data_IF_719214264203
#
_entry.id   IF_719214264203
#
_cell.length_a   1.000
_cell.length_b   1.000
_cell.length_c   1.000
_cell.angle_alpha   90.00
_cell.angle_beta   90.00
_cell.angle_gamma   90.00
#
_symmetry.space_group_name_H-M   'P 1'
#
loop_
_entity.id
_entity.type
_entity.pdbx_description
1 polymer ?
#
# COMPACT_ATOMS: atom_id res chain seq x y z
N UNK A 1 71.88 -12.60 9.49
CA UNK A 1 70.61 -11.40 8.94
C UNK A 1 69.55 -11.69 8.54
N UNK A 2 69.30 -13.11 8.51
CA UNK A 2 68.23 -13.83 7.98
C UNK A 2 66.71 -13.91 9.28
N UNK A 3 66.85 -13.78 10.51
CA UNK A 3 65.89 -13.72 11.74
C UNK A 3 65.00 -12.44 11.60
N UNK A 4 65.48 -11.36 11.49
CA UNK A 4 64.93 -10.05 11.49
C UNK A 4 63.67 -10.06 10.32
N UNK A 5 63.95 -10.45 9.14
CA UNK A 5 63.15 -10.24 8.23
C UNK A 5 61.86 -11.15 8.54
N UNK A 6 61.57 -12.38 9.07
CA UNK A 6 60.69 -13.19 9.39
C UNK A 6 59.68 -12.42 10.81
N UNK A 7 60.23 -11.61 11.37
CA UNK A 7 59.51 -10.68 12.45
C UNK A 7 58.98 -9.93 11.56
N UNK A 8 59.00 -9.15 10.79
CA UNK A 8 58.70 -8.09 9.96
C UNK A 8 57.40 -8.17 9.57
N UNK A 9 57.61 -9.44 9.16
CA UNK A 9 56.85 -10.39 7.87
C UNK A 9 55.31 -10.69 8.95
N UNK A 10 55.74 -11.25 10.08
CA UNK A 10 54.57 -11.53 10.77
C UNK A 10 53.73 -10.53 11.49
N UNK A 11 54.82 -9.46 11.74
CA UNK A 11 54.09 -8.13 12.05
C UNK A 11 53.06 -7.70 10.98
N UNK A 12 53.54 -7.28 9.89
CA UNK A 12 52.73 -7.12 8.55
C UNK A 12 51.53 -7.39 8.46
N UNK A 13 51.65 -9.05 8.68
CA UNK A 13 50.76 -10.37 8.54
C UNK A 13 49.32 -9.88 9.56
N UNK A 14 49.78 -9.37 10.64
CA UNK A 14 49.13 -9.05 11.87
C UNK A 14 47.62 -8.40 11.99
N UNK A 15 49.23 -6.72 11.22
CA UNK A 15 48.42 -5.49 10.76
C UNK A 15 47.35 -5.62 9.95
N UNK A 16 47.44 -6.62 8.76
CA UNK A 16 46.55 -7.01 7.44
C UNK A 16 45.48 -7.98 8.31
N UNK A 17 45.36 -8.47 9.42
CA UNK A 17 44.06 -9.72 9.69
C UNK A 17 44.09 -8.79 10.67
N UNK A 18 43.82 -7.67 11.56
CA UNK A 18 43.23 -7.01 12.22
C UNK A 18 42.43 -5.72 11.31
N UNK A 19 42.69 -5.54 10.19
CA UNK A 19 42.12 -4.18 9.36
C UNK A 19 41.02 -4.94 8.26
N UNK A 20 41.24 -6.43 8.40
CA UNK A 20 39.76 -7.10 8.00
C UNK A 20 38.31 -6.88 8.95
N UNK A 21 38.78 -6.95 10.39
CA UNK A 21 38.11 -6.82 11.51
C UNK A 21 37.11 -5.45 11.64
N UNK A 22 37.75 -4.18 10.78
CA UNK A 22 37.02 -3.14 10.35
C UNK A 22 36.71 -2.84 9.04
N UNK A 23 36.02 -3.70 8.58
CA UNK A 23 34.78 -4.08 7.49
C UNK A 23 33.69 -3.16 8.06
N UNK A 24 33.20 -1.96 8.09
CA UNK A 24 31.78 -0.90 8.49
C UNK A 24 30.88 -1.93 8.30
N UNK A 25 30.45 -3.14 9.26
CA UNK A 25 29.16 -3.36 9.09
C UNK A 25 28.32 -2.36 8.11
N UNK A 26 27.66 -2.49 7.12
CA UNK A 26 26.93 -2.05 6.56
C UNK A 26 25.60 -1.85 7.17
N UNK A 27 25.09 -0.83 8.16
CA UNK A 27 24.16 -0.55 8.69
C UNK A 27 23.11 -0.78 8.23
N UNK A 28 22.26 -2.36 7.49
CA UNK A 28 21.46 -2.36 6.85
C UNK A 28 20.37 -1.27 7.13
N UNK A 29 20.42 -0.36 5.77
CA UNK A 29 19.32 0.82 5.65
C UNK A 29 18.21 0.21 6.28
N UNK A 30 17.54 0.87 7.06
CA UNK A 30 15.79 0.74 7.70
C UNK A 30 15.17 0.86 6.80
N UNK A 31 14.48 -0.48 6.47
CA UNK A 31 13.83 -0.60 5.13
C UNK A 31 12.48 0.37 5.10
N UNK A 32 12.87 1.36 3.70
CA UNK A 32 12.76 2.27 3.79
C UNK A 32 11.37 1.98 2.69
N UNK A 33 10.44 2.54 2.45
CA UNK A 33 9.05 2.21 1.54
C UNK A 33 9.95 2.55 -0.05
N UNK A 34 10.79 2.98 -0.13
CA UNK A 34 11.34 2.46 -1.13
C UNK A 34 12.30 1.54 -1.73
N UNK A 35 12.77 0.75 -1.05
CA UNK A 35 13.10 -0.36 -1.06
C UNK A 35 11.87 -1.39 -1.03
N UNK A 36 10.91 -1.21 -0.38
CA UNK A 36 9.68 -1.99 -0.09
C UNK A 36 9.00 -1.86 -1.83
N UNK A 37 8.61 -0.60 -2.32
CA UNK A 37 8.47 -1.12 -3.47
C UNK A 37 9.14 -1.28 -4.81
N UNK A 38 10.77 -1.36 -4.38
CA UNK A 38 11.56 -2.18 -5.51
C UNK A 38 11.71 -3.39 -5.71
N UNK A 39 11.30 -3.72 -4.24
CA UNK A 39 11.10 -5.49 -4.32
C UNK A 39 9.66 -5.75 -4.93
N UNK A 40 8.52 -5.46 -4.51
CA UNK A 40 7.28 -5.46 -4.67
C UNK A 40 7.31 -5.32 -6.67
N UNK A 41 8.09 -4.32 -6.94
CA UNK A 41 8.23 -4.11 -8.59
C UNK A 41 8.93 -5.56 -9.38
N UNK A 42 9.79 -6.15 -8.36
CA UNK A 42 10.84 -7.10 -9.03
C UNK A 42 10.27 -8.24 -9.01
N UNK A 43 9.72 -8.61 -7.92
CA UNK A 43 9.13 -10.26 -7.29
C UNK A 43 7.50 -10.21 -7.62
N UNK A 44 6.95 -9.60 -7.39
CA UNK A 44 5.16 -9.58 -8.23
C UNK A 44 5.08 -9.92 -9.29
N UNK A 45 4.26 -11.44 -9.07
CA UNK A 45 3.87 -12.09 -10.05
C UNK A 45 3.07 -11.36 -11.39
N UNK A 46 2.10 -10.34 -10.88
CA UNK A 46 1.16 -9.74 -11.75
C UNK A 46 1.89 -8.86 -12.47
N UNK A 47 2.98 -7.87 -12.11
CA UNK A 47 3.88 -6.74 -13.09
C UNK A 47 4.27 -7.85 -13.78
N UNK A 48 5.60 -9.22 -13.53
CA UNK A 48 6.01 -9.95 -14.05
C UNK A 48 5.26 -10.18 -15.17
N UNK A 49 3.99 -11.18 -14.77
CA UNK A 49 2.98 -11.62 -16.05
C UNK A 49 2.90 -10.38 -17.29
N UNK A 50 2.62 -8.68 -16.95
CA UNK A 50 2.37 -7.64 -17.80
C UNK A 50 3.24 -7.53 -18.22
N UNK A 51 4.65 -7.56 -17.77
CA UNK A 51 5.72 -7.66 -18.47
C UNK A 51 6.46 -8.95 -19.78
N UNK A 52 6.07 -9.90 -19.22
CA UNK A 52 5.72 -11.34 -20.21
C UNK A 52 5.21 -10.51 -21.36
N UNK A 53 3.89 -10.39 -21.39
CA UNK A 53 3.08 -10.07 -22.49
C UNK A 53 3.71 -8.91 -23.04
N UNK A 54 3.89 -8.24 -22.49
CA UNK A 54 4.84 -7.01 -23.47
C UNK A 54 5.85 -7.38 -24.08
N UNK A 55 6.72 -8.39 -23.46
CA UNK A 55 7.55 -9.02 -24.40
C UNK A 55 7.04 -10.27 -25.65
N UNK A 56 6.10 -10.21 -25.23
CA UNK A 56 5.70 -11.39 -26.55
C UNK A 56 4.86 -10.58 -27.30
N UNK A 57 4.45 -9.05 -26.95
CA UNK A 57 3.80 -8.24 -28.65
C UNK A 57 5.08 -7.90 -29.10
N UNK A 58 6.51 -7.71 -28.57
CA UNK A 58 7.50 -7.20 -28.93
C UNK A 58 7.49 -8.46 -30.37
N UNK A 59 7.61 -9.62 -29.56
CA UNK A 59 8.36 -10.50 -30.76
C UNK A 59 7.35 -10.78 -32.00
N UNK A 60 5.99 -10.49 -31.98
CA UNK A 60 4.70 -10.47 -32.84
C UNK A 60 5.00 -9.27 -34.17
N UNK A 61 5.69 -8.49 -33.54
CA UNK A 61 6.15 -7.30 -34.88
C UNK A 61 7.17 -7.94 -35.98
N UNK A 62 8.22 -8.42 -35.81
CA UNK A 62 8.64 -9.31 -37.27
C UNK A 62 8.23 -10.28 -37.62
N UNK A 63 7.06 -10.67 -36.68
CA UNK A 63 6.14 -12.10 -37.15
C UNK A 63 5.15 -11.36 -38.30
N UNK A 64 4.32 -10.18 -37.68
CA UNK A 64 3.29 -9.54 -38.77
C UNK A 64 4.36 -8.90 -39.88
N UNK A 65 5.45 -8.42 -39.97
CA UNK A 65 5.82 -8.32 -41.30
C UNK A 65 6.63 -9.53 -42.07
N UNK A 66 6.34 -10.92 -41.69
CA UNK A 66 7.12 -12.23 -42.34
C UNK A 66 5.87 -12.37 -43.55
N UNK A 67 6.57 -12.96 -44.45
CA UNK A 67 5.99 -13.60 -45.60
C UNK A 67 4.89 -15.42 -44.75
N UNK A 68 4.02 -15.34 -45.54
CA UNK A 68 3.34 -16.45 -44.93
C UNK A 68 3.98 -17.73 -45.31
N UNK A 69 3.90 -18.91 -44.58
CA UNK A 69 4.63 -19.95 -44.63
C UNK A 69 3.97 -20.46 -46.16
N UNK A 70 5.38 -21.21 -47.03
CA UNK A 70 4.98 -22.08 -48.21
C UNK A 70 4.18 -23.20 -47.96
N UNK A 71 3.27 -23.93 -48.52
CA UNK A 71 2.52 -25.11 -48.22
C UNK A 71 2.81 -25.94 -49.39
N UNK A 72 3.06 -26.67 -48.92
CA UNK A 72 3.28 -28.20 -50.00
C UNK A 72 2.28 -28.96 -49.50
N UNK A 73 1.70 -29.41 -50.36
CA UNK A 73 0.45 -30.47 -50.40
C UNK A 73 0.97 -31.23 -51.41
N UNK A 74 1.01 -32.70 -50.93
CA UNK A 74 1.41 -33.74 -51.65
C UNK A 74 0.12 -35.09 -51.72
N UNK A 75 -0.16 -34.84 -52.71
CA UNK A 75 -1.12 -36.10 -52.72
C UNK A 75 -0.86 -37.89 -53.76
N UNK A 76 -1.12 -38.44 -52.92
CA UNK A 76 -0.38 -40.01 -53.54
C UNK A 76 -2.42 -40.72 -53.80
N UNK A 77 -2.40 -41.33 -54.98
CA UNK A 77 -3.64 -41.79 -55.71
C UNK A 77 -3.30 -43.34 -55.43
N UNK A 78 -3.80 -44.39 -54.79
CA UNK A 78 -3.90 -45.44 -54.46
C UNK A 78 -4.26 -46.36 -55.25
N UNK A 79 -5.05 -45.99 -56.22
CA UNK A 79 -5.48 -46.10 -57.84
C UNK A 79 -5.55 -45.07 -58.62
N UNK A 80 -4.28 -45.33 -59.89
CA UNK A 80 -4.22 -44.49 -60.92
C UNK A 80 -5.43 -43.41 -61.36
N UNK A 81 -5.56 -42.76 -61.34
CA UNK A 81 -6.35 -41.46 -62.10
C UNK A 81 -5.97 -41.65 -63.61
N UNK A 82 -6.88 -41.95 -64.62
CA UNK A 82 -6.85 -41.60 -65.83
C UNK A 82 -7.31 -40.37 -66.12
N UNK A 83 -6.06 -39.33 -66.77
CA UNK A 83 -6.49 -38.45 -67.43
C UNK A 83 -5.59 -38.39 -68.80
N UNK A 84 -6.52 -37.60 -69.54
CA UNK A 84 -6.52 -37.84 -70.92
C UNK A 84 -4.53 -37.52 -71.75
N UNK A 85 -3.71 -37.49 -70.54
CA UNK A 85 -2.34 -36.98 -70.86
C UNK A 85 -1.53 -38.20 -69.89
N UNK A 86 -2.32 -39.83 -69.40
CA UNK A 86 -1.61 -40.93 -68.78
C UNK A 86 -1.92 -40.82 -67.83
N UNK A 87 -1.72 -41.94 -66.86
CA UNK A 87 -2.15 -42.23 -65.37
C UNK A 87 -1.59 -41.28 -64.05
N UNK A 88 -2.17 -40.69 -63.55
CA UNK A 88 -1.88 -39.94 -62.65
C UNK A 88 -1.55 -40.61 -61.15
N UNK A 89 -0.42 -40.72 -60.67
CA UNK A 89 0.11 -41.27 -59.23
C UNK A 89 0.30 -40.33 -57.95
N UNK A 90 1.13 -39.34 -58.42
CA UNK A 90 0.89 -38.61 -57.31
C UNK A 90 0.82 -37.30 -57.72
N UNK A 91 0.89 -36.43 -56.67
CA UNK A 91 0.02 -34.44 -57.18
C UNK A 91 0.88 -34.09 -56.00
N UNK A 92 1.64 -32.77 -56.49
CA UNK A 92 2.62 -32.23 -55.59
C UNK A 92 2.54 -30.65 -55.87
N UNK A 93 1.94 -29.71 -54.92
CA UNK A 93 1.02 -28.36 -55.62
C UNK A 93 1.78 -27.76 -54.13
N UNK A 94 2.66 -26.54 -54.45
CA UNK A 94 3.39 -25.76 -54.07
C UNK A 94 2.89 -24.20 -54.21
N UNK A 95 1.71 -24.03 -52.66
CA UNK A 95 0.99 -22.77 -52.62
C UNK A 95 1.82 -21.93 -52.04
N UNK A 96 2.31 -20.32 -52.54
CA UNK A 96 3.03 -19.29 -51.79
C UNK A 96 2.48 -17.96 -51.99
N UNK A 97 1.94 -17.29 -50.81
CA UNK A 97 0.92 -16.25 -50.56
C UNK A 97 1.79 -15.44 -50.59
N UNK A 98 1.44 -14.63 -51.74
CA UNK A 98 2.39 -13.19 -51.49
C UNK A 98 1.16 -11.71 -51.56
N UNK A 99 1.40 -11.12 -49.99
CA UNK A 99 0.09 -9.98 -49.87
C UNK A 99 0.87 -8.89 -50.33
N UNK A 100 -0.70 -7.78 -50.74
CA UNK A 100 0.12 -6.81 -51.80
C UNK A 100 0.70 -6.21 -51.00
N UNK A 101 1.58 -5.04 -51.83
CA UNK A 101 2.24 -4.18 -51.66
C UNK A 101 1.63 -3.07 -50.52
N UNK A 102 2.65 -2.51 -49.32
CA UNK A 102 2.11 -2.00 -48.15
C UNK A 102 1.67 -3.09 -47.56
N UNK A 103 0.95 -4.27 -47.82
CA UNK A 103 -0.40 -4.61 -46.39
C UNK A 103 0.62 -5.48 -45.18
N UNK A 104 1.89 -5.69 -45.37
CA UNK A 104 3.26 -6.31 -44.41
C UNK A 104 3.76 -5.11 -43.95
N UNK A 105 3.74 -3.81 -44.77
CA UNK A 105 4.09 -2.22 -42.97
C UNK A 105 3.04 -2.41 -42.72
N UNK A 106 1.71 -1.98 -43.26
CA UNK A 106 0.51 -1.78 -42.06
C UNK A 106 0.37 -2.91 -41.05
N UNK A 107 0.27 -4.20 -41.43
CA UNK A 107 0.35 -5.19 -40.63
C UNK A 107 1.59 -4.94 -39.16
N UNK A 108 2.89 -4.59 -39.60
CA UNK A 108 3.79 -4.29 -38.93
C UNK A 108 3.61 -3.15 -38.28
N UNK A 109 2.91 -2.38 -38.73
CA UNK A 109 2.63 -0.49 -37.67
C UNK A 109 1.52 -1.33 -36.83
N UNK A 110 0.64 -2.11 -37.19
CA UNK A 110 -0.11 -2.14 -36.08
C UNK A 110 -0.05 -3.38 -35.09
N UNK A 111 1.00 -4.09 -35.54
CA UNK A 111 1.64 -5.28 -34.08
C UNK A 111 2.79 -4.08 -33.35
N UNK A 112 3.18 -2.85 -34.10
CA UNK A 112 4.06 -2.20 -33.52
C UNK A 112 3.11 -1.35 -31.91
N UNK A 113 1.95 -0.56 -32.05
CA UNK A 113 1.36 0.36 -31.77
C UNK A 113 0.56 -0.93 -30.57
N UNK A 114 0.22 -2.43 -30.79
CA UNK A 114 -0.09 -3.19 -30.16
C UNK A 114 0.94 -3.44 -29.20
N UNK A 115 1.86 -3.47 -29.33
CA UNK A 115 3.64 -3.31 -28.27
C UNK A 115 3.02 -2.17 -27.74
N UNK A 116 3.09 -1.26 -27.68
CA UNK A 116 3.06 -0.26 -27.49
C UNK A 116 2.05 0.19 -26.12
N UNK A 117 0.38 0.03 -26.64
CA UNK A 117 -0.40 -1.05 -25.83
C UNK A 117 -0.22 -1.87 -24.59
N UNK A 118 0.38 -2.93 -25.27
CA UNK A 118 0.58 -3.69 -24.08
C UNK A 118 1.89 -3.00 -22.81
N UNK A 119 2.60 -1.99 -23.54
CA UNK A 119 3.76 -1.76 -22.33
C UNK A 119 3.27 -0.31 -21.19
N UNK A 120 2.29 -0.03 -21.97
CA UNK A 120 1.34 0.85 -21.04
C UNK A 120 0.30 0.13 -20.19
N UNK A 121 -0.06 -0.94 -20.67
CA UNK A 121 -0.45 -1.89 -19.83
C UNK A 121 -0.01 -2.34 -18.29
N UNK A 122 1.12 -2.71 -18.70
CA UNK A 122 2.36 -2.81 -17.99
C UNK A 122 2.66 -1.61 -16.97
N UNK A 123 3.05 -0.42 -17.29
CA UNK A 123 3.12 0.72 -16.78
C UNK A 123 1.90 0.78 -15.70
N UNK A 124 0.40 0.84 -15.75
CA UNK A 124 -0.52 0.72 -15.43
C UNK A 124 -0.49 -0.23 -14.33
N UNK A 125 -0.31 -1.62 -14.46
CA UNK A 125 0.07 -2.57 -13.77
C UNK A 125 0.86 -2.95 -12.82
N UNK A 126 2.22 -1.76 -12.78
CA UNK A 126 2.83 -1.42 -12.06
C UNK A 126 2.74 0.04 -11.11
N UNK A 127 2.07 0.66 -11.83
CA UNK A 127 1.24 1.84 -11.46
C UNK A 127 0.33 1.20 -9.84
N UNK A 128 -0.64 0.62 -10.03
CA UNK A 128 -1.62 0.18 -9.18
C UNK A 128 -0.93 -0.71 -7.91
N UNK A 129 0.26 -2.04 -8.53
CA UNK A 129 1.25 -2.60 -7.41
C UNK A 129 1.63 -0.90 -6.33
N UNK A 130 2.30 -0.21 -7.48
CA UNK A 130 3.01 1.08 -6.15
C UNK A 130 1.91 1.70 -5.47
N UNK A 131 0.61 1.89 -6.11
CA UNK A 131 -0.54 2.03 -4.85
C UNK A 131 -0.86 1.11 -4.08
N UNK A 132 -1.18 0.46 -3.94
CA UNK A 132 -1.65 -0.66 -3.52
C UNK A 132 -0.45 -1.36 -1.85
N UNK A 133 0.89 -1.16 -2.39
CA UNK A 133 1.98 -1.48 -1.44
C UNK A 133 1.94 0.06 -0.80
N UNK A 134 1.65 0.98 -1.24
CA UNK A 134 2.11 2.50 -0.34
C UNK A 134 0.83 2.20 0.53
N UNK A 135 -0.09 2.33 -0.27
CA UNK A 135 -1.55 2.19 0.82
C UNK A 135 -1.53 1.37 2.07
N UNK A 136 -0.95 -0.05 1.80
CA UNK A 136 -1.08 -1.09 2.99
C UNK A 136 0.28 -0.58 3.51
N UNK A 137 1.48 -0.04 3.68
CA UNK A 137 2.28 0.41 4.15
C UNK A 137 1.88 1.71 5.14
N UNK A 138 0.92 2.62 4.68
CA UNK A 138 0.45 3.76 5.58
C UNK A 138 -0.37 2.96 6.30
N UNK A 139 -1.47 1.88 5.75
CA UNK A 139 -2.32 1.79 6.62
C UNK A 139 -1.61 0.90 8.02
N UNK A 140 -0.43 -0.03 7.77
CA UNK A 140 0.48 -0.53 8.52
C UNK A 140 1.05 0.70 9.91
N UNK A 141 1.51 2.06 9.47
CA UNK A 141 2.05 3.10 10.31
C UNK A 141 0.86 3.13 11.47
N UNK A 142 -0.58 3.33 10.63
CA UNK A 142 -1.39 4.20 11.30
C UNK A 142 -1.87 2.73 12.21
N UNK A 143 -2.12 1.89 11.99
CA UNK A 143 -2.34 1.40 13.02
C UNK A 143 -0.95 0.31 14.03
N UNK A 144 -0.19 0.78 13.92
CA UNK A 144 1.07 1.16 15.27
C UNK A 144 0.69 2.71 16.29
N UNK A 145 0.63 3.35 15.16
CA UNK A 145 0.09 4.97 15.83
C UNK A 145 -0.90 4.67 16.81
N UNK A 146 -2.00 4.02 16.22
CA UNK A 146 -2.93 3.77 16.98
C UNK A 146 -2.77 2.50 17.98
N UNK A 147 -2.05 1.46 18.24
CA UNK A 147 -1.34 0.87 19.12
C UNK A 147 -0.46 1.98 19.94
N UNK A 148 0.37 2.44 19.87
CA UNK A 148 1.16 3.44 20.64
C UNK A 148 -0.07 4.09 21.59
N UNK A 149 -0.92 5.02 20.70
CA UNK A 149 -1.71 6.14 21.62
C UNK A 149 -2.37 4.99 22.30
N UNK A 150 -3.09 3.66 22.26
CA UNK A 150 -4.29 3.07 22.95
C UNK A 150 -3.49 2.56 24.29
N UNK A 151 -2.22 2.00 24.03
CA UNK A 151 -1.48 1.95 24.87
C UNK A 151 -0.49 2.51 26.22
N UNK A 152 -0.30 3.89 25.86
CA UNK A 152 -0.34 5.24 26.40
C UNK A 152 -1.45 5.43 27.37
N UNK A 153 -2.71 5.41 26.62
CA UNK A 153 -4.10 5.93 26.98
C UNK A 153 -4.31 4.56 28.60
N UNK A 154 -3.89 3.60 28.09
CA UNK A 154 -4.53 2.62 28.92
C UNK A 154 -2.99 2.70 30.30
N UNK A 155 -1.92 3.36 29.95
CA UNK A 155 -0.89 3.61 30.78
C UNK A 155 -1.23 4.80 32.18
N UNK A 156 -2.14 5.49 31.26
CA UNK A 156 -2.87 6.90 31.89
C UNK A 156 -3.58 6.21 32.87
N UNK A 157 -5.00 5.39 32.35
CA UNK A 157 -5.80 4.89 33.39
C UNK A 157 -6.10 4.08 34.38
N UNK A 158 -4.86 3.30 34.40
CA UNK A 158 -3.51 2.59 35.40
C UNK A 158 -3.30 3.42 36.59
N UNK A 159 -2.68 5.00 36.44
CA UNK A 159 -2.20 5.76 37.24
C UNK A 159 -3.50 6.39 37.81
N UNK A 160 -4.15 6.47 36.46
CA UNK A 160 -5.76 7.38 37.71
C UNK A 160 -6.80 6.43 38.34
N UNK A 161 -6.40 4.99 38.48
CA UNK A 161 -7.06 4.21 39.11
C UNK A 161 -6.12 3.97 40.36
N UNK A 162 -5.26 3.93 40.39
CA UNK A 162 -4.48 4.47 41.56
C UNK A 162 -4.72 5.79 42.23
N UNK A 163 -4.81 6.34 41.68
CA UNK A 163 -4.95 7.98 42.20
C UNK A 163 -6.62 7.62 42.79
N UNK A 164 -7.47 6.92 41.89
CA UNK A 164 -9.06 6.87 42.45
C UNK A 164 -9.01 5.82 43.98
N UNK A 165 -8.18 4.98 43.66
CA UNK A 165 -8.05 3.96 44.71
C UNK A 165 -7.51 4.60 46.33
N UNK A 166 -6.32 5.26 46.13
CA UNK A 166 -5.89 6.61 47.23
C UNK A 166 -7.06 7.10 47.89
N UNK A 167 -7.59 7.85 47.10
CA UNK A 167 -8.82 8.63 47.41
C UNK A 167 -9.97 8.18 47.94
N UNK A 168 -10.04 6.84 47.62
CA UNK A 168 -11.48 6.25 48.37
C UNK A 168 -10.90 5.35 49.96
N UNK A 169 -9.47 4.85 49.57
CA UNK A 169 -9.29 4.72 51.00
C UNK A 169 -8.98 5.63 51.99
N UNK A 170 -9.02 6.69 51.23
CA UNK A 170 -8.48 8.29 52.50
C UNK A 170 -9.54 8.64 53.07
N UNK A 171 -10.64 8.82 51.72
CA UNK A 171 -12.00 9.07 52.51
C UNK A 171 -12.85 7.98 53.45
N UNK A 172 -12.26 6.90 53.39
CA UNK A 172 -12.68 5.50 54.55
C UNK A 172 -12.17 5.32 55.60
N UNK A 173 -10.67 6.10 55.94
CA UNK A 173 -10.14 6.15 57.06
C UNK A 173 -10.97 7.32 58.28
N UNK A 174 -11.88 6.43 59.29
CA UNK A 174 -12.10 7.80 60.09
C UNK A 174 -11.53 8.41 61.28
N UNK A 175 -10.80 9.53 60.36
CA UNK A 175 -10.45 10.60 61.65
C UNK A 175 -9.51 10.90 62.01
N UNK A 176 -8.96 12.14 61.37
CA UNK A 176 -8.18 13.27 61.47
C UNK A 176 -8.60 14.41 61.35
N UNK A 177 -9.10 15.33 61.59
CA UNK A 177 -9.85 16.12 61.61
C UNK A 177 -8.59 17.51 60.20
N UNK A 178 -8.50 17.42 59.02
CA UNK A 178 -7.27 18.23 58.74
C UNK A 178 -8.27 19.90 59.06
N UNK A 179 -7.24 20.34 59.34
CA UNK A 179 -6.94 21.71 59.78
C UNK A 179 -6.84 22.41 58.77
N UNK A 180 -7.81 23.31 58.00
CA UNK A 180 -7.28 24.18 56.99
C UNK A 180 -6.83 25.41 56.86
N UNK A 181 -5.33 24.75 56.59
CA UNK A 181 -4.66 25.89 55.97
C UNK A 181 -4.71 25.83 54.66
N UNK A 182 -5.53 26.83 54.65
CA UNK A 182 -5.67 27.31 53.07
C UNK A 182 -4.24 28.37 52.52
N UNK A 183 -3.69 28.07 52.19
CA UNK A 183 -2.45 28.66 51.50
C UNK A 183 -2.81 28.41 49.92
N UNK A 184 -3.89 29.32 49.19
CA UNK A 184 -3.87 29.71 47.96
C UNK A 184 -2.76 30.11 47.16
N UNK A 185 -1.74 29.88 46.03
CA UNK A 185 -0.96 30.80 45.11
C UNK A 185 -2.05 31.18 44.77
N UNK A 186 -2.30 32.47 44.46
CA UNK A 186 -2.92 33.02 43.43
C UNK A 186 -2.02 33.38 42.02
N UNK A 187 -3.26 32.27 41.52
CA UNK A 187 -2.29 32.35 39.84
C UNK A 187 -3.26 33.27 39.05
N UNK A 188 -2.93 34.51 38.69
CA UNK A 188 -3.07 35.70 37.94
C UNK A 188 -4.10 34.86 36.48
N UNK A 189 -4.76 35.53 36.65
CA UNK A 189 -5.87 35.00 34.84
C UNK A 189 -5.23 35.35 33.92
N UNK A 190 -4.53 34.86 32.80
CA UNK A 190 -4.54 34.98 31.05
C UNK A 190 -5.42 35.53 30.61
N UNK A 191 -5.29 36.92 29.82
CA UNK A 191 -6.38 37.34 28.65
C UNK A 191 -7.04 36.04 27.78
N UNK A 192 -8.32 36.10 28.12
CA UNK A 192 -8.87 35.45 27.16
C UNK A 192 -9.32 36.37 26.20
N UNK A 193 -8.95 35.75 24.66
CA UNK A 193 -9.41 36.04 23.83
C UNK A 193 -10.98 35.82 23.00
N UNK A 194 -11.43 36.77 23.31
CA UNK A 194 -13.04 36.88 22.74
C UNK A 194 -13.24 36.60 21.70
N UNK A 195 -13.51 35.24 20.69
CA UNK A 195 -13.51 35.13 19.42
C UNK A 195 -14.79 35.20 19.48
N UNK A 196 -15.54 36.03 18.57
CA UNK A 196 -17.23 36.59 18.36
C UNK A 196 -16.98 35.76 17.05
N UNK A 197 -18.31 34.78 17.51
CA UNK A 197 -18.82 33.65 17.10
C UNK A 197 -20.26 34.37 16.26
N UNK A 198 -20.56 34.77 15.13
CA UNK A 198 -21.80 35.58 14.83
C UNK A 198 -22.57 34.25 14.13
N UNK A 199 -23.30 34.18 15.05
CA UNK A 199 -24.77 33.63 14.70
C UNK A 199 -25.58 34.07 13.05
N UNK A 200 -25.31 33.43 12.04
CA UNK A 200 -25.75 33.24 10.60
C UNK A 200 -27.29 32.10 10.85
N UNK A 201 -28.49 32.27 11.11
CA UNK A 201 -29.43 31.67 11.21
C UNK A 201 -29.72 31.97 9.37
N UNK A 202 -29.86 30.59 8.84
CA UNK A 202 -30.12 30.70 7.29
C UNK A 202 -30.48 28.96 7.07
N UNK A 203 -32.23 28.79 7.33
CA UNK A 203 -33.25 28.95 6.07
C UNK A 203 -33.17 27.51 5.66
N UNK A 204 -34.60 26.51 6.00
CA UNK A 204 -35.27 25.44 5.56
C UNK A 204 -35.27 25.41 4.14
N UNK A 205 -34.72 24.16 3.50
CA UNK A 205 -34.87 23.55 2.51
C UNK A 205 -35.21 22.77 2.24
N UNK A 206 -36.68 21.87 2.40
CA UNK A 206 -37.24 20.78 1.76
C UNK A 206 -36.53 20.04 0.52
N UNK A 207 -36.31 18.46 0.66
CA UNK A 207 -35.68 17.60 -0.32
C UNK A 207 -37.15 17.05 -1.42
N UNK A 208 -36.66 17.12 -2.69
CA UNK A 208 -37.76 16.58 -3.40
C UNK A 208 -36.98 15.52 -3.85
N UNK A 209 -38.07 14.36 -4.00
CA UNK A 209 -37.42 12.84 -4.35
C UNK A 209 -36.64 12.54 -5.63
N UNK A 210 -35.59 11.72 -5.36
CA UNK A 210 -34.98 11.16 -6.61
C UNK A 210 -35.42 9.62 -6.26
N UNK A 211 -35.24 8.85 -7.55
CA UNK A 211 -35.74 7.48 -7.83
C UNK A 211 -35.12 6.21 -7.18
N UNK A 212 -35.62 5.60 -6.54
CA UNK A 212 -35.04 3.92 -6.53
C UNK A 212 -34.18 3.18 -7.31
N UNK A 213 -33.08 2.81 -6.86
CA UNK A 213 -32.21 1.51 -7.65
C UNK A 213 -31.99 0.52 -6.11
N UNK A 214 -32.28 -0.46 -6.75
CA UNK A 214 -32.13 -1.82 -5.67
C UNK A 214 -31.07 -2.54 -6.00
N UNK A 215 -29.95 -2.51 -4.48
CA UNK A 215 -29.12 -3.46 -4.77
C UNK A 215 -28.58 -3.60 -3.22
N UNK A 216 -28.51 -4.23 -2.40
CA UNK A 216 -28.71 -4.31 -0.75
C UNK A 216 -26.91 -4.85 -0.60
N UNK A 217 -26.70 -3.85 0.42
CA UNK A 217 -25.35 -4.48 0.83
C UNK A 217 -25.95 -4.16 2.67
N UNK A 218 -26.01 -4.72 3.30
CA UNK A 218 -25.74 -4.36 4.62
C UNK A 218 -24.72 -3.87 5.29
N UNK A 219 -24.78 -2.60 5.18
CA UNK A 219 -23.86 -1.70 5.94
C UNK A 219 -23.74 -2.36 7.78
N UNK A 220 -23.38 -2.64 8.26
CA UNK A 220 -23.04 -2.41 9.67
C UNK A 220 -23.03 -0.90 9.85
N UNK A 221 -23.89 -0.11 10.46
CA UNK A 221 -24.11 1.08 11.06
C UNK A 221 -23.15 1.47 11.98
N UNK A 222 -22.16 2.22 11.99
CA UNK A 222 -21.61 2.67 13.32
C UNK A 222 -22.27 2.83 14.45
N UNK A 223 -22.07 2.51 15.23
CA UNK A 223 -22.41 2.67 17.04
C UNK A 223 -22.12 4.54 17.60
N UNK A 224 -22.68 5.33 17.20
CA UNK A 224 -22.24 6.27 17.33
C UNK A 224 -22.64 6.69 18.72
N UNK A 225 -21.71 6.47 19.66
CA UNK A 225 -21.77 6.66 21.09
C UNK A 225 -22.57 8.21 21.31
N UNK A 226 -23.79 8.35 21.43
CA UNK A 226 -24.28 9.35 21.98
C UNK A 226 -23.73 9.87 23.48
N UNK A 227 -22.31 10.62 23.65
CA UNK A 227 -21.70 10.86 24.78
C UNK A 227 -22.75 12.14 25.22
N UNK A 228 -23.97 11.61 25.72
CA UNK A 228 -24.75 12.37 26.95
C UNK A 228 -23.58 13.39 27.82
N UNK A 229 -23.58 14.57 27.46
CA UNK A 229 -23.14 14.90 28.81
C UNK A 229 -24.02 15.25 29.44
N UNK A 230 -23.97 13.97 30.80
CA UNK A 230 -24.68 14.33 31.95
C UNK A 230 -23.48 15.69 32.63
N UNK A 231 -24.36 16.92 33.18
CA UNK A 231 -23.79 17.86 33.61
C UNK A 231 -23.10 17.01 34.99
N UNK A 232 -21.41 17.38 35.38
CA UNK A 232 -20.86 17.35 36.41
C UNK A 232 -21.26 17.86 37.60
N UNK A 233 -22.31 16.85 38.86
CA UNK A 233 -22.79 17.23 39.83
C UNK A 233 -21.42 17.11 40.74
N UNK A 234 -21.36 18.40 41.45
CA UNK A 234 -20.60 18.91 42.23
C UNK A 234 -20.41 17.56 44.11
N UNK A 235 -19.43 17.26 43.81
CA UNK A 235 -19.33 16.79 45.24
C UNK A 235 -19.58 15.21 45.83
N UNK A 236 -19.05 14.49 45.29
CA UNK A 236 -19.08 13.22 45.84
C UNK A 236 -17.11 12.47 46.21
N UNK A 237 -16.46 12.81 47.34
CA UNK A 237 -15.74 12.24 47.51
C UNK A 237 -14.99 10.72 46.94
N UNK A 238 -14.41 10.40 45.71
CA UNK A 238 -13.80 9.23 45.83
C UNK A 238 -14.71 7.72 45.84
N UNK A 239 -16.00 7.63 44.53
CA UNK A 239 -16.31 6.84 45.29
C UNK A 239 -16.46 5.68 44.44
N UNK A 240 -16.96 4.12 44.86
CA UNK A 240 -16.06 2.95 44.47
C UNK A 240 -16.46 2.91 42.97
N UNK A 241 -17.90 3.51 42.38
CA UNK A 241 -18.27 3.29 41.48
C UNK A 241 -16.94 3.98 40.05
N UNK A 242 -16.36 5.37 41.09
CA UNK A 242 -15.44 5.61 39.82
C UNK A 242 -14.61 4.56 39.06
N UNK A 243 -13.75 3.93 40.91
CA UNK A 243 -13.10 2.93 40.30
C UNK A 243 -13.32 2.11 39.41
N UNK A 244 -14.68 1.17 39.70
CA UNK A 244 -15.53 0.41 38.93
C UNK A 244 -15.38 0.99 37.19
N UNK A 245 -15.69 1.98 36.90
CA UNK A 245 -16.30 2.59 35.58
C UNK A 245 -14.03 2.66 35.44
N UNK A 246 -13.44 3.28 35.75
CA UNK A 246 -11.95 3.58 35.60
C UNK A 246 -11.32 1.60 34.86
N UNK A 247 -11.93 0.82 36.07
CA UNK A 247 -11.48 -0.45 35.12
C UNK A 247 -12.57 -1.60 34.26
N UNK A 248 -13.83 -0.92 34.11
CA UNK A 248 -14.09 -1.29 32.82
C UNK A 248 -13.60 -0.39 31.51
N UNK A 249 -13.27 0.64 31.87
CA UNK A 249 -12.86 1.39 30.64
C UNK A 249 -10.97 0.52 29.95
N UNK A 250 -10.57 -0.03 30.86
CA UNK A 250 -9.33 -0.21 30.93
C UNK A 250 -9.54 -1.57 30.53
N UNK A 251 -10.42 -2.46 30.76
CA UNK A 251 -10.19 -3.68 29.99
C UNK A 251 -11.14 -3.63 28.61
N UNK A 252 -12.02 -3.00 28.48
CA UNK A 252 -12.19 -2.19 27.11
C UNK A 252 -10.90 -1.72 25.97
N UNK A 253 -9.99 -0.80 26.85
CA UNK A 253 -8.86 -0.59 26.27
C UNK A 253 -7.88 -2.41 25.65
N UNK A 254 -7.52 -2.86 26.49
CA UNK A 254 -7.39 -4.22 26.39
C UNK A 254 -7.84 -4.82 25.54
N UNK A 255 -8.89 -4.98 24.97
CA UNK A 255 -9.60 -5.82 24.46
C UNK A 255 -9.37 -5.28 22.88
N UNK A 256 -9.39 -3.88 23.31
CA UNK A 256 -9.23 -2.92 21.82
C UNK A 256 -7.56 -3.24 21.25
N UNK A 257 -6.45 -3.00 22.72
CA UNK A 257 -4.91 -3.24 21.64
C UNK A 257 -5.11 -4.82 21.19
N UNK A 258 -5.69 -6.19 21.82
CA UNK A 258 -5.69 -7.27 21.37
C UNK A 258 -5.86 -7.49 20.17
N UNK A 259 -7.34 -6.36 19.42
CA UNK A 259 -8.20 -6.50 18.19
C UNK A 259 -6.53 -5.54 17.60
N UNK A 260 -6.42 -4.79 17.40
CA UNK A 260 -5.11 -3.85 17.17
C UNK A 260 -4.19 -5.03 16.63
N UNK A 261 -3.41 -5.63 17.60
CA UNK A 261 -2.38 -6.55 17.15
C UNK A 261 -2.64 -7.80 16.02
N UNK A 262 -3.83 -8.36 16.53
CA UNK A 262 -4.86 -8.96 15.21
C UNK A 262 -4.95 -8.45 13.79
N UNK A 263 -5.60 -6.89 13.87
CA UNK A 263 -5.45 -6.44 12.81
C UNK A 263 -3.97 -5.99 12.06
N UNK A 264 -3.21 -5.56 13.04
CA UNK A 264 -1.57 -5.40 12.46
C UNK A 264 -0.98 -6.70 11.47
N UNK A 265 -1.11 -8.08 12.36
CA UNK A 265 -0.90 -9.39 11.79
C UNK A 265 -1.35 -9.41 10.23
N UNK A 266 -2.72 -9.18 10.15
CA UNK A 266 -3.89 -9.56 8.87
C UNK A 266 -2.52 -8.66 7.90
N UNK A 267 -2.59 -7.22 8.31
CA UNK A 267 -2.20 -6.29 7.82
C UNK A 267 -0.94 -6.55 7.14
N UNK A 268 0.14 -7.13 8.12
CA UNK A 268 1.84 -7.54 7.67
C UNK A 268 1.85 -8.19 6.59
N UNK A 269 0.76 -9.64 6.70
CA UNK A 269 0.41 -10.91 5.78
C UNK A 269 0.12 -10.48 4.59
N UNK A 270 -0.77 -9.62 4.44
CA UNK A 270 -1.38 -8.75 3.35
C UNK A 270 -0.25 -8.33 2.71
N UNK A 271 0.35 -6.73 3.28
CA UNK A 271 1.59 -6.25 2.75
C UNK A 271 2.66 -7.18 2.20
N UNK A 272 3.15 -8.28 3.12
CA UNK A 272 4.08 -9.11 2.65
C UNK A 272 3.93 -10.23 1.42
N UNK A 273 2.49 -10.60 1.23
CA UNK A 273 1.88 -10.62 -0.03
C UNK A 273 2.04 -10.05 -1.63
N UNK A 274 2.18 -8.75 -1.28
CA UNK A 274 1.68 -7.58 -2.62
C UNK A 274 3.41 -7.68 -2.98
N UNK A 275 4.71 -7.90 -2.05
CA UNK A 275 5.91 -7.99 -2.20
C UNK A 275 6.36 -9.77 -2.31
N UNK A 276 5.44 -10.62 -2.47
CA UNK A 276 5.85 -11.91 -3.19
C UNK A 276 6.38 -12.85 -1.96
N UNK A 277 7.25 -11.86 -0.43
CA UNK A 277 7.52 -12.74 0.56
C UNK A 277 7.01 -13.10 1.57
N UNK A 278 7.28 -14.15 2.28
CA UNK A 278 6.75 -15.02 3.79
C UNK A 278 6.00 -14.10 4.19
N UNK A 279 4.81 -14.49 4.58
CA UNK A 279 3.91 -13.58 5.16
C UNK A 279 4.49 -13.64 6.65
N UNK A 280 4.90 -14.22 7.72
CA UNK A 280 5.18 -14.32 8.88
C UNK A 280 6.41 -13.00 8.79
N UNK A 281 7.00 -12.82 7.81
CA UNK A 281 8.11 -11.66 7.67
C UNK A 281 7.91 -10.29 8.68
N UNK A 282 8.32 -9.81 9.68
CA UNK A 282 7.79 -8.54 10.35
C UNK A 282 8.65 -6.99 9.45
N UNK A 283 7.10 -6.20 9.15
CA UNK A 283 7.13 -5.34 8.72
C UNK A 283 7.54 -3.70 9.47
N UNK A 284 8.86 -3.24 8.88
CA UNK A 284 9.50 -2.17 9.35
C UNK A 284 8.26 -0.80 9.16
N UNK A 285 7.94 -0.07 10.01
CA UNK A 285 7.47 1.19 10.01
C UNK A 285 7.78 2.21 10.38
N UNK A 286 7.71 3.18 9.89
CA UNK A 286 8.69 4.59 10.10
C UNK A 286 7.62 5.19 11.60
N UNK A 287 8.78 5.26 12.41
CA UNK A 287 8.44 5.89 13.47
C UNK A 287 7.33 7.22 13.63
N UNK A 288 7.46 8.13 12.73
CA UNK A 288 6.76 9.17 12.51
C UNK A 288 6.37 9.30 11.10
N UNK A 289 5.45 9.59 11.04
CA UNK A 289 4.73 10.38 9.89
C UNK A 289 4.71 11.65 9.75
N UNK A 290 5.49 12.33 9.11
CA UNK A 290 5.47 13.75 9.21
C UNK A 290 4.47 14.31 7.93
N UNK A 291 3.50 14.92 8.45
CA UNK A 291 2.37 15.45 7.67
C UNK A 291 2.80 16.83 6.95
N UNK A 292 3.11 15.79 5.34
CA UNK A 292 3.55 16.92 4.16
C UNK A 292 2.32 17.48 3.65
N UNK A 293 2.35 18.93 3.97
CA UNK A 293 1.09 19.50 3.18
C UNK A 293 1.37 19.85 1.84
N UNK A 294 0.59 19.63 0.61
CA UNK A 294 0.09 19.29 -0.72
C UNK A 294 0.09 20.55 -0.95
N UNK A 295 0.43 21.39 -1.54
CA UNK A 295 0.48 22.75 -1.94
C UNK A 295 0.71 22.41 -3.47
N UNK A 296 0.08 21.69 -4.32
CA UNK A 296 0.39 22.32 -5.84
C UNK A 296 -1.88 22.75 -5.93
N UNK A 297 -1.34 23.29 -7.51
CA UNK A 297 -2.18 24.11 -8.10
C UNK A 297 -3.24 23.57 -8.64
N UNK A 298 -4.36 23.09 -8.67
CA UNK A 298 -5.42 22.06 -9.43
C UNK A 298 -4.83 21.70 -10.63
N UNK A 299 -4.98 22.79 -11.48
CA UNK A 299 -4.74 22.81 -13.21
C UNK A 299 -3.44 21.67 -12.70
N UNK A 300 -2.05 22.50 -12.27
CA UNK A 300 -1.68 21.66 -12.88
C UNK A 300 -0.96 20.38 -12.51
N UNK A 301 -2.14 19.56 -11.33
CA UNK A 301 -2.24 18.92 -10.86
C UNK A 301 -2.75 17.92 -12.24
N UNK A 302 -3.80 18.04 -13.05
CA UNK A 302 -4.71 17.49 -14.04
C UNK A 302 -3.96 17.60 -15.39
N UNK A 303 -2.95 18.67 -15.11
CA UNK A 303 -2.19 18.67 -16.49
C UNK A 303 -1.15 17.43 -16.60
N UNK A 304 -0.81 16.97 -15.53
CA UNK A 304 0.14 16.45 -15.00
C UNK A 304 -0.29 14.63 -15.21
N UNK A 305 -1.51 14.86 -14.83
CA UNK A 305 -2.79 13.41 -14.73
C UNK A 305 -2.57 13.09 -16.18
N UNK A 306 -2.96 14.09 -17.09
CA UNK A 306 -3.67 13.71 -18.50
C UNK A 306 -2.12 13.26 -19.62
N UNK A 307 -0.53 13.89 -18.82
CA UNK A 307 0.62 13.70 -19.64
C UNK A 307 0.90 12.50 -19.19
N UNK A 308 0.55 12.15 -17.74
CA UNK A 308 1.58 10.94 -16.88
C UNK A 308 0.58 9.78 -17.08
N UNK A 309 -0.94 9.78 -17.26
CA UNK A 309 -2.13 8.69 -17.26
C UNK A 309 -1.72 7.52 -18.48
N UNK A 310 -1.00 6.34 -18.22
CA UNK A 310 -1.12 5.44 -19.18
C UNK A 310 -2.19 4.55 -19.80
N UNK A 311 -3.37 4.60 -19.02
CA UNK A 311 -4.55 4.29 -19.61
C UNK A 311 -5.00 5.52 -21.12
N UNK A 312 -4.97 6.38 -20.91
CA UNK A 312 -4.74 7.38 -21.85
C UNK A 312 -4.13 7.47 -23.12
N UNK A 313 -2.62 6.90 -22.54
CA UNK A 313 -1.62 6.26 -23.54
C UNK A 313 -2.52 5.26 -23.99
N UNK A 314 -2.69 4.41 -23.71
CA UNK A 314 -3.41 2.95 -24.33
C UNK A 314 -3.64 3.25 -25.26
N UNK A 315 -5.24 3.72 -24.82
CA UNK A 315 -5.92 4.22 -25.58
C UNK A 315 -5.84 5.29 -27.14
N UNK A 316 -4.75 6.01 -26.89
CA UNK A 316 -4.11 6.79 -28.24
C UNK A 316 -3.33 5.29 -29.02
N UNK A 317 -2.80 4.67 -28.79
CA UNK A 317 -1.74 3.34 -28.90
C UNK A 317 -2.68 2.74 -29.76
N UNK A 318 -3.83 2.41 -29.53
CA UNK A 318 -5.29 1.23 -29.70
C UNK A 318 -5.99 2.34 -31.08
N UNK A 319 -6.01 3.42 -30.88
CA UNK A 319 -6.33 4.42 -32.00
C UNK A 319 -5.64 4.46 -32.94
N UNK A 320 -4.62 4.32 -32.97
CA UNK A 320 -3.23 4.87 -33.92
C UNK A 320 -2.87 2.78 -34.70
N UNK A 321 -3.46 1.87 -33.99
CA UNK A 321 -3.36 0.81 -34.66
C UNK A 321 -4.57 0.42 -35.50
N UNK A 322 -5.90 1.07 -35.48
CA UNK A 322 -6.39 0.99 -36.16
C UNK A 322 -6.56 2.04 -37.82
N UNK A 323 -5.81 3.28 -37.76
CA UNK A 323 -5.49 3.96 -39.08
C UNK A 323 -4.90 3.17 -39.82
#
# INVERSE_FOLDING_TARGET
>A
MRIKKHKAILRWGTILLSALWYLPSQAQTTDSLSHYLETAARYNPSVNSSFALYKASLEKIPQAGAFSDPELEMGFFFKPMEQLSGKQVADFTLMQMFPWFGTRKAARSEATEMARMAYEQFRESRNNLFYEVKSQWYQLNNLNEQYKNTAANLALLKQLEQLALNRYTASSSPGVPVSSAATSPVISPLPQATVNNGMGSMGNMTPSPAPASPGGSKAMSGMGSNMGGSPMGSGSSGSMSDVLRIQTEMAELENNLEALLSNRKAAEARFNSLLNRDQSLPVQTSDSLTQKLFSVKDNAVLDSIILSNPMLSMLEAEANAYK
#
